data_IF_517834240006
#
_entry.id   IF_517834240006
#
_cell.length_a   1.000
_cell.length_b   1.000
_cell.length_c   1.000
_cell.angle_alpha   90.00
_cell.angle_beta   90.00
_cell.angle_gamma   90.00
#
_symmetry.space_group_name_H-M   'P 1'
#
loop_
_entity.id
_entity.type
_entity.pdbx_description
1 polymer ?
#
# COMPACT_ATOMS: atom_id res chain seq x y z
N UNK A 1 2.61 -56.15 -42.26
CA UNK A 1 2.51 -56.25 -40.88
C UNK A 1 2.56 -54.63 -40.78
N UNK A 2 2.11 -53.47 -41.56
CA UNK A 2 1.96 -52.10 -40.87
C UNK A 2 2.00 -51.88 -39.45
N UNK A 3 3.33 -51.06 -39.54
CA UNK A 3 2.55 -50.92 -37.33
C UNK A 3 2.55 -49.24 -37.63
N UNK A 4 1.47 -48.89 -36.84
CA UNK A 4 1.16 -48.04 -36.36
C UNK A 4 1.12 -47.24 -35.07
N UNK A 5 1.77 -46.38 -35.31
CA UNK A 5 2.81 -45.50 -33.54
C UNK A 5 1.78 -44.34 -33.90
N UNK A 6 0.81 -44.76 -32.63
CA UNK A 6 -0.06 -43.48 -32.13
C UNK A 6 0.84 -41.99 -31.56
N UNK A 7 1.38 -41.58 -31.79
CA UNK A 7 1.73 -40.07 -31.36
C UNK A 7 0.75 -39.59 -30.48
N UNK A 8 0.85 -39.62 -28.85
CA UNK A 8 0.24 -39.11 -28.38
C UNK A 8 0.57 -37.66 -28.27
N UNK A 9 -0.15 -36.46 -28.65
CA UNK A 9 0.17 -35.40 -28.49
C UNK A 9 -0.09 -34.87 -27.34
N UNK A 10 0.73 -35.14 -26.24
CA UNK A 10 0.41 -34.13 -24.75
C UNK A 10 -0.09 -32.73 -25.39
N UNK A 11 -1.31 -32.31 -25.77
CA UNK A 11 -1.25 -30.53 -25.26
C UNK A 11 -0.77 -30.26 -24.24
N UNK A 12 0.07 -29.65 -23.81
CA UNK A 12 0.19 -28.67 -22.40
C UNK A 12 -0.58 -27.46 -22.65
N UNK A 13 -2.15 -26.88 -21.71
CA UNK A 13 -2.63 -26.14 -22.00
C UNK A 13 -1.05 -24.74 -21.23
N UNK A 14 -0.84 -23.98 -21.42
CA UNK A 14 -0.37 -22.64 -21.02
C UNK A 14 -0.90 -22.39 -20.26
N UNK A 15 -1.68 -22.18 -19.12
CA UNK A 15 -2.05 -21.51 -18.72
C UNK A 15 -1.10 -20.02 -18.66
N UNK A 16 -1.63 -18.92 -19.84
CA UNK A 16 -1.12 -17.93 -19.37
C UNK A 16 -1.81 -16.73 -18.77
N UNK A 17 -1.17 -17.29 -17.29
CA UNK A 17 -1.46 -16.07 -16.43
C UNK A 17 -0.72 -14.18 -17.16
N UNK A 18 -2.40 -14.07 -16.99
CA UNK A 18 -1.86 -12.20 -17.37
C UNK A 18 -2.06 -11.76 -16.10
N UNK A 19 -0.55 -11.74 -16.09
CA UNK A 19 -0.10 -10.85 -15.21
C UNK A 19 -0.61 -9.21 -15.17
N UNK A 20 -1.64 -9.23 -13.95
CA UNK A 20 -2.52 -7.73 -14.03
C UNK A 20 -0.92 -6.82 -14.40
N UNK A 21 -1.64 -5.96 -15.06
CA UNK A 21 -0.45 -4.47 -15.49
C UNK A 21 -1.05 -3.61 -14.73
N UNK A 22 0.33 -3.62 -13.63
CA UNK A 22 0.13 -2.04 -12.50
C UNK A 22 1.45 -1.24 -13.40
N UNK A 23 1.61 -0.09 -12.41
CA UNK A 23 2.78 0.68 -12.82
C UNK A 23 3.46 0.78 -11.85
N UNK A 24 2.88 0.99 -10.42
CA UNK A 24 4.19 1.36 -9.48
C UNK A 24 3.70 0.90 -7.97
N UNK A 25 3.85 0.68 -6.86
CA UNK A 25 3.29 0.73 -5.77
C UNK A 25 3.39 1.79 -5.17
N UNK A 26 2.20 1.72 -4.01
CA UNK A 26 2.14 2.58 -2.69
C UNK A 26 3.00 1.69 -1.91
N UNK A 27 4.42 2.02 -1.24
CA UNK A 27 4.30 1.62 0.45
C UNK A 27 3.77 2.78 1.03
N UNK A 28 2.69 2.11 2.16
CA UNK A 28 1.91 3.13 3.02
C UNK A 28 2.38 2.97 4.23
N UNK A 29 2.81 4.11 5.26
CA UNK A 29 3.44 3.99 6.07
C UNK A 29 2.83 4.56 7.42
N UNK A 30 2.22 3.92 7.99
CA UNK A 30 1.28 4.87 9.36
C UNK A 30 1.87 5.08 11.06
N UNK A 31 1.39 6.11 11.45
CA UNK A 31 1.51 6.45 12.71
C UNK A 31 0.87 5.62 13.30
N UNK A 32 1.33 4.94 14.24
CA UNK A 32 0.44 4.68 15.42
C UNK A 32 -0.35 5.06 16.72
N UNK A 33 0.71 6.44 16.93
CA UNK A 33 -0.23 7.69 17.87
C UNK A 33 -1.61 8.22 17.14
N UNK A 34 -1.48 8.48 15.73
CA UNK A 34 -3.04 9.22 14.85
C UNK A 34 -3.82 7.87 14.77
N UNK A 35 -3.32 6.62 14.91
CA UNK A 35 -4.53 5.59 14.68
C UNK A 35 -5.38 5.67 16.12
N UNK A 36 -4.41 5.55 17.30
CA UNK A 36 -4.82 5.18 18.31
C UNK A 36 -5.68 6.28 19.25
N UNK A 37 -5.56 7.56 19.23
CA UNK A 37 -6.03 8.65 19.64
C UNK A 37 -7.06 9.17 19.04
N UNK A 38 -7.64 8.48 18.24
CA UNK A 38 -9.06 8.67 17.51
C UNK A 38 -10.24 8.25 19.04
N UNK A 39 -11.28 8.32 18.44
CA UNK A 39 -12.59 8.30 18.84
C UNK A 39 -12.93 6.42 19.04
N UNK A 40 -12.03 5.72 18.19
CA UNK A 40 -12.29 4.51 18.20
C UNK A 40 -11.18 3.88 18.82
N UNK A 41 -10.11 3.84 19.16
CA UNK A 41 -9.28 3.63 19.99
C UNK A 41 -8.79 2.39 18.88
N UNK A 42 -7.73 1.46 19.43
CA UNK A 42 -6.91 0.91 19.24
C UNK A 42 -6.53 -0.09 20.38
N UNK A 43 -6.23 -1.19 19.47
CA UNK A 43 -5.68 -2.30 20.91
C UNK A 43 -4.93 -3.00 20.02
N UNK A 44 -4.05 -3.46 20.54
CA UNK A 44 -2.20 -3.75 20.54
C UNK A 44 -2.09 -5.25 20.33
N UNK A 45 -1.15 -5.62 19.46
CA UNK A 45 -1.31 -6.87 18.61
C UNK A 45 -0.58 -8.06 20.31
N UNK A 46 -1.19 -9.01 20.44
CA UNK A 46 -1.12 -10.07 21.71
C UNK A 46 -0.86 -9.13 23.06
N UNK A 47 -1.25 -7.70 22.94
CA UNK A 47 -1.28 -7.22 24.01
C UNK A 47 0.50 -6.45 24.25
N UNK A 48 0.57 -6.07 23.34
CA UNK A 48 2.18 -5.79 23.63
C UNK A 48 1.71 -4.56 22.77
N UNK A 49 2.14 -3.28 23.47
CA UNK A 49 2.13 -2.14 22.79
C UNK A 49 3.14 -2.11 21.68
N UNK A 50 2.92 -1.78 20.45
CA UNK A 50 4.27 -1.15 19.30
C UNK A 50 5.31 -0.49 19.40
N UNK A 51 6.64 -0.47 19.48
CA UNK A 51 7.42 0.81 19.47
C UNK A 51 6.68 2.15 18.65
N UNK A 52 7.13 3.10 19.18
CA UNK A 52 6.54 4.88 19.14
C UNK A 52 7.80 4.91 17.30
N UNK A 53 7.31 4.30 16.22
CA UNK A 53 7.59 4.26 15.03
C UNK A 53 6.51 3.98 14.24
N UNK A 54 6.91 4.67 12.89
CA UNK A 54 5.58 3.97 11.58
C UNK A 54 5.12 2.72 11.20
N UNK A 55 4.25 1.95 11.58
CA UNK A 55 4.14 0.77 11.28
C UNK A 55 4.00 0.56 9.09
N UNK A 56 4.00 -0.57 9.01
CA UNK A 56 3.85 -0.59 7.47
C UNK A 56 2.27 -0.75 7.67
N UNK A 57 1.23 -0.12 6.73
CA UNK A 57 -0.19 -0.26 6.13
C UNK A 57 -0.19 -1.68 5.27
N UNK A 58 0.42 -0.95 4.18
CA UNK A 58 0.49 -2.00 2.83
C UNK A 58 1.64 -1.50 2.11
N UNK A 59 1.65 -2.28 0.73
CA UNK A 59 2.37 -2.35 -0.55
C UNK A 59 1.62 -2.17 -1.45
N UNK A 60 1.10 -1.20 -2.02
CA UNK A 60 -0.54 -1.73 -3.01
C UNK A 60 -0.25 -0.92 -4.22
N UNK A 61 -0.06 -2.23 -5.17
CA UNK A 61 -0.10 -1.79 -6.78
C UNK A 61 -0.86 -0.72 -7.47
N UNK A 62 -0.57 0.15 -8.07
CA UNK A 62 -1.41 1.15 -8.50
C UNK A 62 -0.94 1.57 -9.89
N UNK A 63 -1.67 2.38 -10.58
CA UNK A 63 -1.88 2.92 -11.93
C UNK A 63 -1.74 4.35 -12.10
N UNK A 64 -0.65 4.66 -12.85
CA UNK A 64 -0.22 6.03 -13.44
C UNK A 64 -1.44 6.98 -13.37
N UNK A 65 -2.15 5.94 -14.47
CA UNK A 65 -3.34 6.97 -14.63
C UNK A 65 -4.99 5.42 -14.60
N UNK A 66 -5.55 6.42 -13.94
CA UNK A 66 -6.78 5.57 -13.74
C UNK A 66 -7.34 5.12 -14.53
N UNK A 67 -7.49 3.77 -14.72
CA UNK A 67 -9.01 2.95 -15.74
C UNK A 67 -9.98 3.32 -15.54
N UNK A 68 -10.87 4.21 -16.71
CA UNK A 68 -11.97 4.64 -16.79
C UNK A 68 -12.75 3.48 -16.78
N UNK A 69 -14.34 3.32 -16.70
CA UNK A 69 -14.88 1.95 -17.04
C UNK A 69 -15.08 1.51 -18.44
N UNK A 70 -14.38 2.47 -19.24
CA UNK A 70 -14.58 2.22 -20.28
C UNK A 70 -12.91 1.16 -20.63
N UNK A 71 -12.17 1.07 -19.94
CA UNK A 71 -11.24 0.01 -19.99
C UNK A 71 -11.45 -1.31 -20.30
N UNK A 72 -12.64 -1.84 -18.75
CA UNK A 72 -13.07 -2.90 -18.67
C UNK A 72 -13.50 -3.42 -20.01
N UNK A 73 -14.95 -2.31 -20.54
CA UNK A 73 -15.59 -2.47 -22.00
C UNK A 73 -14.92 -2.78 -22.79
N UNK A 74 -13.55 -2.09 -23.09
CA UNK A 74 -12.73 -2.20 -24.27
C UNK A 74 -11.90 -3.63 -23.70
N UNK A 75 -11.63 -4.64 -22.88
CA UNK A 75 -10.61 -5.69 -22.24
C UNK A 75 -11.73 -6.59 -22.46
N UNK A 76 -13.25 -6.32 -22.70
CA UNK A 76 -14.10 -7.69 -23.00
C UNK A 76 -14.76 -7.28 -23.86
N UNK A 77 -14.93 -6.04 -25.14
CA UNK A 77 -16.51 -6.25 -25.63
C UNK A 77 -15.46 -5.89 -27.31
N UNK A 78 -14.09 -5.28 -27.26
CA UNK A 78 -13.40 -5.14 -28.48
C UNK A 78 -13.78 -3.31 -28.63
N UNK A 79 -13.58 -2.47 -29.46
CA UNK A 79 -13.29 -1.22 -30.36
C UNK A 79 -15.06 -0.59 -30.34
N UNK A 80 -16.04 -1.36 -30.04
CA UNK A 80 -17.17 -1.01 -30.36
C UNK A 80 -18.27 0.18 -29.63
N UNK A 81 -17.72 0.80 -29.17
CA UNK A 81 -18.21 2.05 -28.11
C UNK A 81 -17.37 3.19 -28.33
N UNK A 82 -18.25 4.05 -29.40
CA UNK A 82 -17.96 5.41 -29.20
C UNK A 82 -18.93 6.09 -28.12
N UNK A 83 -18.25 6.41 -27.29
CA UNK A 83 -19.03 7.48 -26.17
C UNK A 83 -18.05 8.70 -26.52
N UNK A 84 -18.77 10.12 -26.15
CA UNK A 84 -17.64 11.00 -26.77
C UNK A 84 -17.18 11.68 -25.46
N UNK A 85 -16.11 11.90 -25.46
CA UNK A 85 -14.81 12.23 -24.03
C UNK A 85 -15.48 13.43 -23.35
N UNK A 86 -16.37 14.09 -23.84
CA UNK A 86 -16.64 15.70 -23.21
C UNK A 86 -17.55 15.24 -22.33
N UNK A 87 -18.63 14.59 -22.21
CA UNK A 87 -19.41 14.47 -21.09
C UNK A 87 -18.92 13.82 -20.09
N UNK A 88 -18.08 13.23 -20.39
CA UNK A 88 -17.70 12.20 -19.19
C UNK A 88 -16.26 12.78 -18.16
N UNK A 89 -16.17 14.47 -19.03
CA UNK A 89 -15.51 14.79 -17.67
C UNK A 89 -16.08 15.94 -16.81
N UNK A 90 -17.39 16.41 -17.34
CA UNK A 90 -18.02 16.88 -16.44
C UNK A 90 -18.90 16.11 -15.38
N UNK A 91 -19.02 14.87 -15.31
CA UNK A 91 -19.26 13.96 -14.27
C UNK A 91 -18.04 13.30 -14.19
N UNK A 92 -17.61 13.92 -12.82
CA UNK A 92 -16.25 13.18 -12.58
C UNK A 92 -16.19 12.20 -11.91
N UNK A 93 -16.22 10.96 -12.98
CA UNK A 93 -16.49 9.46 -12.46
C UNK A 93 -14.39 9.34 -12.48
N UNK A 94 -13.81 9.51 -11.68
CA UNK A 94 -12.34 8.86 -11.51
C UNK A 94 -12.45 7.55 -11.65
N UNK A 95 -11.66 6.77 -12.73
CA UNK A 95 -12.00 5.79 -12.91
C UNK A 95 -11.43 4.85 -11.61
N UNK A 96 -11.01 3.04 -11.95
CA UNK A 96 -10.21 2.73 -10.20
C UNK A 96 -8.79 2.63 -10.79
N UNK A 97 -8.18 2.90 -9.68
CA UNK A 97 -7.22 3.51 -10.30
C UNK A 97 -5.78 2.59 -9.37
N UNK A 98 -6.25 1.44 -8.94
CA UNK A 98 -5.36 0.19 -8.10
C UNK A 98 -6.37 -0.98 -8.90
N UNK A 99 -5.52 -2.02 -9.09
CA UNK A 99 -6.01 -3.44 -9.16
C UNK A 99 -5.77 -3.65 -7.71
N UNK A 100 -7.27 -4.97 -7.28
CA UNK A 100 -7.50 -5.33 -6.27
C UNK A 100 -8.06 -7.07 -6.49
N UNK A 101 -7.60 -7.98 -5.53
CA UNK A 101 -8.24 -9.00 -5.50
C UNK A 101 -7.65 -10.06 -6.16
N UNK A 102 -6.66 -9.90 -6.87
CA UNK A 102 -6.45 -10.39 -8.59
C UNK A 102 -5.93 -11.99 -8.87
N UNK A 103 -5.72 -12.80 -7.61
CA UNK A 103 -6.32 -14.17 -7.56
C UNK A 103 -6.69 -14.47 -5.63
N UNK A 104 -8.05 -14.67 -5.55
CA UNK A 104 -8.21 -14.88 -4.74
C UNK A 104 -8.06 -16.84 -4.34
N UNK A 105 -7.62 -17.31 -5.24
CA UNK A 105 -7.26 -18.54 -4.49
C UNK A 105 -5.66 -18.96 -4.27
N UNK A 106 -5.19 -17.85 -4.15
CA UNK A 106 -3.52 -17.45 -3.85
C UNK A 106 -3.48 -17.43 -2.35
N UNK A 107 -3.96 -17.54 -1.37
CA UNK A 107 -4.15 -17.70 -0.16
C UNK A 107 -2.62 -17.37 0.86
N UNK A 108 -2.51 -16.43 1.34
CA UNK A 108 -1.30 -16.40 2.69
C UNK A 108 -1.22 -17.75 3.24
N UNK A 109 0.33 -18.63 3.34
CA UNK A 109 0.15 -19.57 4.41
C UNK A 109 1.59 -18.76 5.63
N UNK A 110 1.42 -19.22 6.21
CA UNK A 110 2.34 -18.64 7.61
C UNK A 110 3.30 -19.69 6.98
N UNK A 111 3.65 -20.30 6.41
CA UNK A 111 4.90 -21.26 6.09
C UNK A 111 5.62 -20.51 5.52
N UNK A 112 4.90 -19.86 4.33
CA UNK A 112 5.65 -18.64 3.20
C UNK A 112 6.54 -17.68 3.98
N UNK A 113 6.30 -16.93 5.07
CA UNK A 113 6.58 -16.25 5.77
C UNK A 113 7.62 -16.29 6.57
N UNK A 114 7.60 -17.50 7.19
CA UNK A 114 7.78 -17.83 8.39
C UNK A 114 9.11 -17.60 9.07
N UNK A 115 9.91 -17.08 8.77
CA UNK A 115 11.17 -16.09 8.64
C UNK A 115 11.28 -14.60 8.97
N UNK A 116 9.76 -14.24 8.12
CA UNK A 116 9.97 -12.96 8.32
C UNK A 116 8.58 -12.10 9.40
N UNK A 117 8.62 -13.20 9.90
CA UNK A 117 7.12 -13.16 11.29
C UNK A 117 7.59 -12.44 12.22
N UNK A 118 8.52 -12.60 12.89
CA UNK A 118 9.07 -11.50 13.82
C UNK A 118 9.33 -10.19 13.40
N UNK A 119 9.65 -10.00 12.34
CA UNK A 119 10.09 -8.49 11.03
C UNK A 119 8.45 -7.86 10.92
N UNK A 120 7.97 -8.61 10.67
CA UNK A 120 6.68 -8.32 10.27
C UNK A 120 5.69 -7.79 12.01
N UNK A 121 6.09 -8.88 13.04
CA UNK A 121 5.20 -8.45 13.93
C UNK A 121 5.46 -6.53 14.60
N UNK A 122 6.92 -6.38 14.15
CA UNK A 122 7.60 -5.06 14.71
C UNK A 122 7.33 -4.32 13.76
N UNK A 123 7.24 -4.39 12.39
CA UNK A 123 7.30 -2.78 11.34
C UNK A 123 5.57 -3.18 10.74
N UNK A 124 4.83 -4.26 10.69
CA UNK A 124 3.59 -3.83 10.42
C UNK A 124 2.39 -4.87 10.74
N UNK A 125 2.30 -4.48 12.35
CA UNK A 125 1.54 -5.17 13.52
C UNK A 125 -0.03 -4.48 13.16
N UNK A 126 -0.86 -5.26 13.21
CA UNK A 126 -2.20 -4.62 13.28
C UNK A 126 -2.60 -4.03 14.76
N UNK A 127 -3.28 -2.80 14.22
CA UNK A 127 -3.61 -2.08 15.27
C UNK A 127 -5.08 -2.09 15.73
N UNK A 128 -5.79 -2.93 15.06
CA UNK A 128 -7.36 -2.90 14.61
C UNK A 128 -8.15 -3.69 16.57
N UNK A 129 -8.86 -3.49 16.80
CA UNK A 129 -9.51 -4.48 17.50
C UNK A 129 -10.38 -5.36 17.21
N UNK A 130 -10.50 -5.58 15.72
CA UNK A 130 -11.39 -6.74 15.26
C UNK A 130 -10.80 -7.61 15.25
N UNK A 131 -9.71 -7.67 15.52
CA UNK A 131 -8.73 -8.52 15.25
C UNK A 131 -7.34 -7.94 15.46
N UNK A 132 -6.70 -8.77 17.02
CA UNK A 132 -5.34 -8.54 17.36
C UNK A 132 -4.23 -9.37 16.94
N UNK A 133 -4.62 -10.48 15.84
CA UNK A 133 -3.42 -10.87 15.12
C UNK A 133 -2.95 -10.64 13.99
N UNK A 134 -1.60 -10.15 13.63
CA UNK A 134 -1.39 -9.25 12.93
C UNK A 134 -0.81 -10.28 11.56
N UNK A 135 -0.89 -11.39 11.41
CA UNK A 135 -1.26 -12.33 10.80
C UNK A 135 -2.62 -12.23 9.74
N UNK A 136 -3.48 -12.23 10.29
CA UNK A 136 -4.85 -11.98 10.12
C UNK A 136 -4.80 -10.57 8.94
N UNK A 137 -4.15 -9.17 9.21
CA UNK A 137 -3.69 -7.89 8.70
C UNK A 137 -3.00 -8.81 7.62
N UNK A 138 -2.20 -9.01 7.85
CA UNK A 138 -1.18 -10.00 6.37
C UNK A 138 -1.64 -10.43 5.48
N UNK A 139 -2.58 -11.48 5.78
CA UNK A 139 -3.63 -12.33 5.02
C UNK A 139 -4.38 -11.79 4.15
N UNK A 140 -4.85 -10.60 4.75
CA UNK A 140 -5.39 -9.78 4.07
C UNK A 140 -4.86 -9.03 2.93
N UNK A 141 -3.77 -8.26 3.56
CA UNK A 141 -3.36 -7.52 3.01
C UNK A 141 -2.62 -7.91 1.47
N UNK A 142 -2.14 -9.26 1.74
CA UNK A 142 -1.81 -9.95 0.89
C UNK A 142 -2.73 -10.06 -0.20
N UNK A 143 -3.99 -11.01 0.10
CA UNK A 143 -5.22 -11.33 -0.32
C UNK A 143 -5.62 -9.97 -1.50
N UNK A 144 -5.91 -8.56 -1.15
CA UNK A 144 -6.29 -7.78 -1.92
C UNK A 144 -5.41 -6.97 -2.71
N UNK A 145 -4.03 -6.89 -1.99
CA UNK A 145 -2.86 -5.99 -2.85
C UNK A 145 -1.90 -7.33 -3.33
N UNK A 146 -1.43 -7.97 -2.39
CA UNK A 146 0.26 -8.80 -2.92
C UNK A 146 -0.22 -9.64 -4.11
N UNK A 147 -1.78 -10.30 -4.21
CA UNK A 147 -2.00 -11.19 -5.21
C UNK A 147 -1.78 -10.51 -6.65
N UNK A 148 -2.24 -9.08 -6.12
CA UNK A 148 -1.64 -7.91 -7.48
C UNK A 148 -0.03 -7.54 -7.98
N UNK A 149 0.44 -8.33 -7.04
CA UNK A 149 1.98 -7.63 -7.26
C UNK A 149 2.91 -8.10 -7.94
N UNK A 150 2.61 -9.18 -8.77
CA UNK A 150 3.71 -10.18 -9.85
C UNK A 150 4.95 -10.89 -8.72
N UNK A 151 4.94 -10.59 -7.63
CA UNK A 151 5.49 -10.91 -6.67
C UNK A 151 4.99 -12.37 -5.87
N UNK A 152 5.73 -13.43 -5.48
CA UNK A 152 5.19 -14.18 -4.10
C UNK A 152 5.52 -13.78 -2.78
N UNK A 153 4.40 -14.42 -2.12
CA UNK A 153 4.20 -13.88 -0.77
C UNK A 153 5.64 -13.33 -0.31
N UNK A 154 6.66 -14.57 -0.15
CA UNK A 154 7.67 -14.12 0.49
C UNK A 154 8.54 -12.59 0.13
N UNK A 155 8.55 -12.70 -1.34
CA UNK A 155 8.59 -11.73 -1.51
C UNK A 155 8.42 -10.59 -1.63
N UNK A 156 6.96 -10.20 -1.77
CA UNK A 156 6.11 -8.72 -1.06
C UNK A 156 6.51 -8.86 0.00
N UNK A 157 6.37 -9.40 0.86
CA UNK A 157 6.71 -8.73 2.59
C UNK A 157 8.05 -8.72 2.99
N UNK A 158 9.23 -9.37 2.32
CA UNK A 158 10.83 -8.95 2.11
C UNK A 158 10.62 -7.52 1.43
N UNK A 159 10.33 -7.23 1.15
CA UNK A 159 10.93 -6.09 0.23
C UNK A 159 10.26 -4.55 0.80
N UNK A 160 8.77 -4.94 1.27
CA UNK A 160 8.31 -4.05 1.81
C UNK A 160 9.02 -3.52 2.84
N UNK A 161 9.56 -4.72 3.79
CA UNK A 161 10.00 -4.32 5.08
C UNK A 161 11.49 -3.93 5.06
N UNK A 162 12.50 -4.30 3.53
CA UNK A 162 13.92 -3.94 3.44
C UNK A 162 13.29 -2.30 3.43
N UNK A 163 12.38 -1.77 2.11
CA UNK A 163 12.16 -0.31 1.74
C UNK A 163 11.42 0.72 3.19
N UNK A 164 10.73 -0.02 4.02
CA UNK A 164 10.86 0.58 5.30
C UNK A 164 11.56 1.19 5.90
N UNK A 165 12.89 -0.11 6.01
CA UNK A 165 14.15 -0.27 7.17
C UNK A 165 15.07 1.01 6.50
N UNK A 166 15.13 0.75 4.71
CA UNK A 166 16.20 1.46 4.56
C UNK A 166 15.15 3.03 4.49
N UNK A 167 14.16 3.53 4.51
CA UNK A 167 13.63 4.81 4.76
C UNK A 167 13.11 5.16 5.91
N UNK A 168 13.59 4.52 6.88
CA UNK A 168 13.16 5.15 8.17
C UNK A 168 12.27 6.39 8.88
N UNK A 169 11.29 6.50 8.61
CA UNK A 169 10.21 7.91 8.50
C UNK A 169 10.72 8.54 9.71
N UNK A 170 10.54 7.71 11.23
CA UNK A 170 10.85 8.30 12.20
C UNK A 170 11.75 9.21 12.37
N UNK A 171 12.99 8.58 12.22
CA UNK A 171 14.45 9.09 11.84
C UNK A 171 14.49 10.36 11.02
N UNK A 172 14.05 10.16 10.01
CA UNK A 172 14.12 11.17 9.12
C UNK A 172 13.15 12.33 9.38
N UNK A 173 12.14 12.68 10.01
CA UNK A 173 11.43 13.47 10.54
C UNK A 173 12.02 13.78 11.85
N UNK A 174 12.64 13.12 12.67
CA UNK A 174 13.61 13.44 14.06
C UNK A 174 14.60 14.68 13.63
N UNK A 175 15.27 13.54 12.35
CA UNK A 175 16.37 14.38 12.34
C UNK A 175 16.00 16.24 11.60
N UNK A 176 15.18 16.47 11.33
CA UNK A 176 14.49 17.35 10.74
C UNK A 176 13.91 17.91 12.34
N UNK A 177 13.63 17.85 13.31
CA UNK A 177 13.17 18.19 14.17
C UNK A 177 11.79 18.36 14.81
N UNK A 178 10.91 17.21 13.60
CA UNK A 178 9.58 16.89 13.64
C UNK A 178 9.59 15.33 14.68
N UNK A 179 9.13 15.77 15.84
CA UNK A 179 9.02 14.52 16.80
C UNK A 179 7.85 14.63 17.38
N UNK A 180 6.97 13.15 18.05
CA UNK A 180 6.22 13.06 18.16
C UNK A 180 6.37 14.41 19.46
N UNK A 181 4.82 14.90 19.86
CA UNK A 181 4.37 16.14 20.96
C UNK A 181 3.16 16.30 20.88
N UNK A 182 2.81 16.43 22.40
CA UNK A 182 1.36 16.70 22.21
C UNK A 182 0.70 18.16 22.71
N UNK A 183 2.21 19.13 22.12
CA UNK A 183 1.65 20.45 22.08
C UNK A 183 2.27 21.07 21.13
N UNK A 184 3.39 20.52 20.34
CA UNK A 184 4.26 21.01 18.83
C UNK A 184 3.37 20.60 17.90
N UNK A 185 2.62 21.59 16.85
CA UNK A 185 2.35 21.28 15.59
C UNK A 185 3.57 21.48 14.65
N UNK A 186 3.57 21.33 13.27
CA UNK A 186 4.17 21.14 11.93
C UNK A 186 3.07 21.43 10.70
N UNK A 187 4.08 21.81 9.63
CA UNK A 187 3.65 22.05 8.73
C UNK A 187 3.22 20.86 7.88
N UNK A 188 2.68 21.05 7.35
CA UNK A 188 2.43 19.79 5.97
C UNK A 188 3.85 20.08 5.01
N UNK A 189 4.45 21.07 4.91
CA UNK A 189 5.03 21.77 3.60
C UNK A 189 6.75 21.09 4.66
N UNK A 190 6.57 21.90 5.46
CA UNK A 190 7.89 20.55 6.57
C UNK A 190 7.66 19.33 6.86
N UNK A 191 6.82 19.04 7.35
CA UNK A 191 6.75 17.04 6.73
C UNK A 191 7.19 16.75 5.42
N UNK A 192 6.71 16.91 4.36
CA UNK A 192 6.75 16.73 3.02
C UNK A 192 8.56 16.85 2.95
N UNK A 193 8.96 17.68 3.24
CA UNK A 193 10.32 18.57 2.75
C UNK A 193 11.03 17.83 3.73
N UNK A 194 11.05 17.44 4.85
CA UNK A 194 11.73 16.59 5.58
C UNK A 194 11.96 14.93 5.29
N UNK A 195 10.83 14.35 4.79
CA UNK A 195 10.71 13.15 3.89
C UNK A 195 11.20 13.44 2.57
N UNK A 196 10.89 14.22 1.48
CA UNK A 196 11.97 14.78 0.48
C UNK A 196 13.55 14.46 0.41
N UNK A 197 13.82 15.19 1.73
CA UNK A 197 15.27 15.78 1.59
C UNK A 197 15.52 13.93 1.69
N UNK A 198 15.62 13.28 3.31
CA UNK A 198 15.82 12.05 3.72
C UNK A 198 15.87 11.25 2.60
N UNK A 199 14.59 11.00 1.83
CA UNK A 199 14.87 10.01 1.07
C UNK A 199 14.88 9.98 -0.45
N UNK A 200 15.15 11.97 -0.89
CA UNK A 200 15.23 11.79 -2.43
C UNK A 200 13.88 12.03 -3.21
N UNK A 201 12.54 11.72 -2.44
CA UNK A 201 11.22 11.35 -3.07
C UNK A 201 10.36 12.16 -2.62
N UNK A 202 9.79 12.88 -3.01
CA UNK A 202 8.44 13.51 -2.61
C UNK A 202 7.48 12.52 -2.45
N UNK A 203 6.79 12.33 -1.07
CA UNK A 203 6.03 11.35 -0.78
C UNK A 203 4.60 12.10 -0.25
N UNK A 204 3.57 11.58 -0.85
CA UNK A 204 1.92 12.11 -0.28
C UNK A 204 1.61 11.58 1.59
N UNK A 205 1.11 12.81 1.77
CA UNK A 205 0.61 12.56 3.19
C UNK A 205 -1.20 12.95 3.71
N UNK A 206 -1.22 11.94 4.42
CA UNK A 206 -2.82 11.89 4.31
C UNK A 206 -3.02 11.95 6.18
N UNK A 207 -4.30 12.59 6.58
CA UNK A 207 -4.29 13.22 8.06
C UNK A 207 -5.68 12.81 8.35
N UNK A 208 -5.81 12.54 9.31
CA UNK A 208 -6.81 12.07 10.10
C UNK A 208 -7.46 13.26 10.86
N UNK A 209 -8.14 13.15 12.22
CA UNK A 209 -8.06 13.87 13.59
C UNK A 209 -8.48 12.67 14.71
N UNK A 210 -7.96 13.21 15.33
CA UNK A 210 -7.75 12.80 16.90
C UNK A 210 -9.50 13.08 17.51
N UNK A 211 -9.54 12.29 18.61
CA UNK A 211 -10.51 12.51 19.26
C UNK A 211 -11.35 14.07 19.20
N UNK A 212 -10.70 15.19 19.82
CA UNK A 212 -10.71 16.68 19.75
C UNK A 212 -11.11 17.26 18.99
N UNK A 213 -10.56 16.58 17.36
CA UNK A 213 -11.20 16.80 16.18
C UNK A 213 -9.41 17.83 15.70
N UNK A 214 -8.23 17.41 16.28
CA UNK A 214 -7.00 18.06 15.94
C UNK A 214 -6.94 17.48 14.58
N UNK A 215 -6.37 18.03 13.95
CA UNK A 215 -5.86 17.64 12.72
C UNK A 215 -4.18 16.94 12.75
N UNK A 216 -3.91 15.38 12.17
CA UNK A 216 -2.78 15.24 12.86
C UNK A 216 -2.01 14.06 12.04
N UNK A 217 -0.67 13.69 11.38
CA UNK A 217 -0.56 13.28 10.44
C UNK A 217 -0.49 11.47 10.61
N UNK A 218 -0.96 11.17 9.45
CA UNK A 218 -1.80 9.53 10.06
C UNK A 218 -1.19 8.61 9.08
N UNK A 219 -0.95 9.20 7.57
CA UNK A 219 -0.10 7.88 6.43
C UNK A 219 0.72 8.77 5.86
N UNK A 220 1.81 7.78 5.41
CA UNK A 220 2.55 8.40 4.62
C UNK A 220 2.88 7.47 3.45
N UNK A 221 2.73 7.94 1.97
CA UNK A 221 2.59 7.28 0.66
C UNK A 221 3.56 7.67 0.55
N UNK A 222 4.64 6.86 0.00
CA UNK A 222 5.87 6.36 -0.76
C UNK A 222 5.67 6.00 -2.07
N UNK A 223 6.41 6.30 -3.25
CA UNK A 223 5.94 5.18 -4.63
C UNK A 223 7.18 4.58 -4.72
N UNK A 224 6.63 3.44 -4.99
CA UNK A 224 8.16 2.43 -5.19
C UNK A 224 8.01 2.42 -7.10
N UNK A 225 8.72 1.76 -7.30
CA UNK A 225 8.88 0.96 -8.78
C UNK A 225 8.18 -0.51 -8.47
N UNK A 226 7.88 -0.73 -10.12
CA UNK A 226 7.16 -1.78 -10.41
C UNK A 226 7.87 -3.32 -10.04
N UNK A 227 8.84 -3.04 -9.65
CA UNK A 227 9.77 -4.39 -9.37
C UNK A 227 10.06 -4.39 -7.34
N UNK A 228 9.29 -3.18 -7.21
CA UNK A 228 9.21 -3.42 -5.62
C UNK A 228 10.62 -3.36 -5.25
N UNK A 229 12.22 -1.96 -5.89
CA UNK A 229 13.24 -2.30 -4.89
C UNK A 229 13.69 -0.77 -4.75
N UNK A 230 13.06 -0.07 -5.44
CA UNK A 230 13.44 1.14 -4.98
C UNK A 230 12.22 2.47 -5.11
N UNK A 231 12.18 3.43 -3.77
CA UNK A 231 11.75 4.90 -4.49
C UNK A 231 11.73 5.12 -5.77
N UNK A 232 10.93 6.05 -5.96
CA UNK A 232 10.20 6.79 -7.07
C UNK A 232 9.39 7.60 -6.79
N UNK A 233 9.69 8.80 -7.76
CA UNK A 233 8.63 10.19 -7.79
C UNK A 233 7.36 9.31 -8.03
N UNK A 234 5.82 9.76 -7.41
CA UNK A 234 4.79 9.24 -7.58
C UNK A 234 4.13 10.12 -8.69
N UNK A 235 3.69 8.86 -9.68
CA UNK A 235 3.36 9.43 -10.98
C UNK A 235 1.74 9.97 -10.78
N UNK A 236 1.19 9.50 -9.67
CA UNK A 236 -0.45 9.74 -9.34
C UNK A 236 -0.51 10.88 -8.29
N UNK A 237 -0.53 12.04 -8.36
CA UNK A 237 -0.89 13.02 -6.72
C UNK A 237 -2.53 12.63 -6.52
N UNK A 238 -2.04 12.31 -4.85
CA UNK A 238 -3.27 11.72 -4.15
C UNK A 238 -3.61 13.26 -3.52
N UNK A 239 -5.36 13.77 -3.53
CA UNK A 239 -5.86 14.33 -2.99
C UNK A 239 -5.36 14.09 -1.66
N UNK A 240 -4.78 15.16 -1.16
CA UNK A 240 -4.77 15.54 0.65
C UNK A 240 -5.73 16.02 1.13
N UNK A 241 -6.44 15.64 2.68
CA UNK A 241 -7.18 16.28 3.49
C UNK A 241 -6.74 17.16 4.53
N UNK A 242 -5.15 17.05 4.47
CA UNK A 242 -4.52 17.59 5.60
C UNK A 242 -4.49 19.29 5.30
N UNK A 243 -4.83 19.58 6.67
CA UNK A 243 -4.49 21.44 7.04
C UNK A 243 -3.29 21.48 6.87
N UNK A 244 -3.21 22.76 7.07
CA UNK A 244 -1.25 23.32 6.60
C UNK A 244 -0.40 22.92 8.11
N UNK A 245 -1.50 22.73 9.14
CA UNK A 245 -0.68 22.03 10.27
C UNK A 245 -1.25 20.95 10.56
N UNK A 246 -0.62 19.96 11.64
CA UNK A 246 -0.45 18.66 11.52
C UNK A 246 0.17 18.97 13.30
N UNK A 247 -0.60 17.46 14.32
CA UNK A 247 0.16 17.36 14.98
C UNK A 247 1.14 16.00 14.45
N UNK A 248 1.73 15.61 15.41
CA UNK A 248 2.43 14.50 15.23
C UNK A 248 2.34 13.63 16.65
N UNK A 249 1.02 13.20 17.14
CA UNK A 249 1.05 12.62 18.36
C UNK A 249 1.98 11.75 19.23
N UNK A 250 2.63 11.35 20.62
CA UNK A 250 3.29 10.85 21.29
C UNK A 250 2.15 9.65 21.00
N UNK A 251 2.80 8.09 20.73
CA UNK A 251 2.41 7.14 20.97
C UNK A 251 2.87 6.57 22.31
#
# INVERSE_FOLDING_TARGET
MKLVIAFLVVFSLAVSSTAEKFDFFYLVQQWPGSFCDTRQGCCFPDDTKPAAAFGIHGMWPNYAKCRGRQGLARAMLGDAAGADDAFLSTVGRRGKCWPEYCDDGNELSPWEIRDLVASLDRSWPTLSCKNRRSFQFWSYEWKKHGTCSNLEPHDYFARALALKAKHDLAAILADAGIVPSDTETYTVSSVRDAIAQGTGFVANLECNRDADGEAQLFQVYQCVDRDAKKLIDCPLAMPTKCTDRVKLPVF
#
